data_IF_619026702788
#
_entry.id   IF_619026702788
#
_cell.length_a   1.000
_cell.length_b   1.000
_cell.length_c   1.000
_cell.angle_alpha   90.00
_cell.angle_beta   90.00
_cell.angle_gamma   90.00
#
_symmetry.space_group_name_H-M   'P 1'
#
loop_
_entity.id
_entity.type
_entity.pdbx_description
1 polymer ?
#
# COMPACT_ATOMS: atom_id res chain seq x y z
N UNK A 1 -31.34 50.12 -10.34
CA UNK A 1 -31.08 49.18 -8.77
C UNK A 1 -29.61 47.89 -9.64
N UNK A 2 -28.58 48.34 -9.30
CA UNK A 2 -27.03 47.93 -9.91
C UNK A 2 -26.93 47.14 -8.35
N UNK A 3 -26.82 45.96 -8.99
CA UNK A 3 -26.23 45.05 -8.02
C UNK A 3 -24.56 44.95 -8.07
N UNK A 4 -24.22 45.27 -6.53
CA UNK A 4 -22.48 45.06 -6.49
C UNK A 4 -22.12 43.60 -5.78
N UNK A 5 -22.07 42.80 -6.59
CA UNK A 5 -21.46 41.49 -6.00
C UNK A 5 -20.00 41.15 -5.79
N UNK A 6 -19.47 41.47 -4.80
CA UNK A 6 -18.53 41.63 -3.53
C UNK A 6 -17.64 40.50 -4.41
N UNK A 7 -16.22 40.45 -4.32
CA UNK A 7 -15.29 39.48 -4.48
C UNK A 7 -14.69 39.23 -2.87
N UNK A 8 -15.31 38.09 -2.46
CA UNK A 8 -15.30 37.90 -0.77
C UNK A 8 -14.98 36.27 -0.86
N UNK A 9 -14.06 35.55 -1.95
CA UNK A 9 -13.32 34.19 -1.72
C UNK A 9 -12.02 34.22 -1.99
N UNK A 10 -10.91 35.41 -0.89
CA UNK A 10 -9.78 35.23 -2.00
C UNK A 10 -8.65 34.82 -0.35
N UNK A 11 -9.06 35.24 0.85
CA UNK A 11 -8.53 34.86 1.82
C UNK A 11 -8.61 34.00 2.78
N UNK A 12 -9.84 33.81 3.28
CA UNK A 12 -9.96 32.35 3.94
C UNK A 12 -9.74 31.10 2.82
N UNK A 13 -9.84 30.95 1.98
CA UNK A 13 -9.07 29.86 0.49
C UNK A 13 -7.79 29.82 0.44
N UNK A 14 -7.35 31.10 0.50
CA UNK A 14 -5.64 31.02 1.00
C UNK A 14 -4.99 30.67 2.14
N UNK A 15 -5.71 31.03 3.21
CA UNK A 15 -5.33 30.55 4.39
C UNK A 15 -5.24 29.33 4.45
N UNK A 16 -6.49 28.52 4.50
CA UNK A 16 -6.95 27.22 4.70
C UNK A 16 -5.86 26.80 3.47
N UNK A 17 -5.08 27.25 2.17
CA UNK A 17 -4.74 26.51 1.39
C UNK A 17 -3.08 26.40 2.01
N UNK A 18 -2.64 27.57 2.85
CA UNK A 18 -1.19 27.85 3.37
C UNK A 18 -1.41 26.74 4.44
N UNK A 19 -1.95 26.56 5.54
CA UNK A 19 -2.27 25.73 6.25
C UNK A 19 -2.24 23.82 6.23
N UNK A 20 -2.98 23.92 4.45
CA UNK A 20 -2.71 22.54 4.07
C UNK A 20 -1.18 22.18 4.30
N UNK A 21 -0.55 22.89 3.10
CA UNK A 21 0.41 22.97 2.72
C UNK A 21 1.52 22.74 3.92
N UNK A 22 1.08 23.30 4.58
CA UNK A 22 2.12 23.36 5.87
C UNK A 22 2.39 21.60 6.65
N UNK A 23 0.90 21.16 6.80
CA UNK A 23 0.58 20.08 7.18
C UNK A 23 1.26 18.68 6.68
N UNK A 24 1.08 19.46 5.19
CA UNK A 24 1.66 18.06 4.34
C UNK A 24 2.71 18.43 4.61
N UNK A 25 3.95 19.09 4.53
CA UNK A 25 5.03 19.64 4.66
C UNK A 25 6.04 18.89 5.82
N UNK A 26 5.21 19.00 7.02
CA UNK A 26 5.33 18.02 8.19
C UNK A 26 5.00 16.60 8.18
N UNK A 27 4.27 16.12 7.69
CA UNK A 27 3.99 14.82 7.36
C UNK A 27 5.29 13.96 6.53
N UNK A 28 5.41 15.10 5.16
CA UNK A 28 6.82 14.66 4.48
C UNK A 28 8.10 14.52 5.34
N UNK A 29 8.17 15.60 6.28
CA UNK A 29 9.78 15.04 6.97
C UNK A 29 9.41 14.25 7.87
N UNK A 30 8.23 13.79 8.03
CA UNK A 30 7.80 12.52 9.29
C UNK A 30 8.62 11.10 8.99
N UNK A 31 8.12 11.57 7.21
CA UNK A 31 8.07 9.97 6.93
C UNK A 31 9.80 9.92 5.84
N UNK A 32 10.24 11.40 5.91
CA UNK A 32 11.78 11.02 5.27
C UNK A 32 12.16 10.61 6.53
N UNK A 33 12.26 11.15 7.96
CA UNK A 33 13.21 10.57 9.18
C UNK A 33 12.58 8.99 9.14
N UNK A 34 11.67 8.57 9.42
CA UNK A 34 11.61 7.13 9.30
C UNK A 34 12.32 6.52 8.28
N UNK A 35 12.29 6.89 6.92
CA UNK A 35 13.12 6.00 5.91
C UNK A 35 14.43 6.22 6.51
N UNK A 36 15.06 7.20 6.76
CA UNK A 36 16.31 7.20 7.24
C UNK A 36 16.80 6.32 8.39
N UNK A 37 15.59 6.64 9.92
CA UNK A 37 15.83 5.12 10.47
C UNK A 37 15.90 4.25 10.07
N UNK A 38 15.29 3.80 9.17
CA UNK A 38 15.02 2.34 9.09
C UNK A 38 16.06 1.52 8.33
N UNK A 39 16.70 2.93 7.48
CA UNK A 39 18.14 2.67 7.25
C UNK A 39 19.26 1.90 7.64
N UNK A 40 19.15 3.07 8.92
CA UNK A 40 20.28 2.92 9.70
C UNK A 40 20.15 1.82 10.17
N UNK A 41 18.82 1.46 10.65
CA UNK A 41 18.29 -0.02 11.19
C UNK A 41 19.00 -1.30 10.62
N UNK A 42 18.54 -1.07 9.45
CA UNK A 42 18.86 -2.26 8.24
C UNK A 42 20.37 -2.57 8.19
N UNK A 43 21.49 -1.36 8.32
CA UNK A 43 22.56 -1.66 8.22
C UNK A 43 23.16 -1.21 9.77
N UNK A 44 22.63 -1.21 10.77
CA UNK A 44 23.18 -2.00 12.06
C UNK A 44 22.52 -3.74 12.59
N UNK A 45 21.71 -4.02 11.87
CA UNK A 45 21.15 -5.32 12.15
C UNK A 45 22.30 -6.17 10.85
N UNK A 46 22.56 -5.67 9.77
CA UNK A 46 23.83 -6.25 9.09
C UNK A 46 25.10 -6.92 9.86
N UNK A 47 25.29 -6.23 11.37
CA UNK A 47 26.62 -6.64 12.25
C UNK A 47 25.98 -7.59 13.51
N UNK A 48 24.85 -8.10 12.91
CA UNK A 48 24.38 -8.96 14.46
C UNK A 48 24.65 -10.93 13.34
N UNK A 49 24.66 -11.18 14.84
CA UNK A 49 24.86 -12.55 14.45
C UNK A 49 23.38 -13.70 14.55
N UNK A 50 23.27 -14.54 13.54
CA UNK A 50 22.40 -16.00 13.96
C UNK A 50 20.50 -14.73 13.13
N UNK A 51 19.91 -16.10 14.29
CA UNK A 51 18.37 -16.10 13.83
C UNK A 51 18.15 -14.59 14.10
N UNK A 52 18.22 -14.01 15.29
CA UNK A 52 17.96 -12.43 15.30
C UNK A 52 18.32 -11.07 14.63
N UNK A 53 19.60 -11.19 14.27
CA UNK A 53 20.17 -10.81 13.31
C UNK A 53 19.18 -10.70 12.10
N UNK A 54 18.90 -11.74 11.04
CA UNK A 54 17.51 -12.33 10.17
C UNK A 54 16.27 -11.61 10.41
N UNK A 55 15.85 -11.64 11.74
CA UNK A 55 14.62 -11.39 12.02
C UNK A 55 15.03 -9.34 12.01
N UNK A 56 15.40 -9.09 12.58
CA UNK A 56 16.24 -7.49 13.00
C UNK A 56 16.03 -7.15 11.51
N UNK A 57 17.05 -7.75 10.60
CA UNK A 57 17.24 -7.21 9.07
C UNK A 57 15.66 -7.38 8.03
N UNK A 58 14.84 -8.13 8.87
CA UNK A 58 13.40 -8.61 7.75
C UNK A 58 12.40 -7.51 8.81
N UNK A 59 12.48 -7.08 9.75
CA UNK A 59 11.89 -6.23 10.50
C UNK A 59 12.01 -4.58 9.67
N UNK A 60 13.50 -4.74 10.00
CA UNK A 60 13.77 -3.13 9.12
C UNK A 60 13.39 -3.00 8.03
N UNK A 61 13.33 -4.14 6.90
CA UNK A 61 13.09 -3.94 5.23
C UNK A 61 11.38 -3.79 5.63
N UNK A 62 10.83 -4.63 5.78
CA UNK A 62 9.23 -4.60 6.30
C UNK A 62 8.67 -2.88 6.69
N UNK A 63 9.71 -2.46 7.62
CA UNK A 63 9.67 -0.77 8.02
C UNK A 63 9.80 -0.10 7.06
N UNK A 64 10.86 -0.25 6.47
CA UNK A 64 11.49 0.63 5.07
C UNK A 64 10.26 0.69 4.08
N UNK A 65 9.83 -0.79 3.63
CA UNK A 65 8.81 -0.66 2.79
C UNK A 65 7.53 0.05 2.72
N UNK A 66 7.03 0.19 3.98
CA UNK A 66 5.74 0.71 4.41
C UNK A 66 6.04 2.28 4.52
N UNK A 67 7.70 2.92 4.63
CA UNK A 67 7.67 4.64 5.11
C UNK A 67 7.96 4.85 3.65
N UNK A 68 8.65 3.74 2.88
CA UNK A 68 8.89 4.38 1.54
C UNK A 68 7.58 4.34 0.51
N UNK A 69 6.92 3.51 0.88
CA UNK A 69 5.22 3.46 0.28
C UNK A 69 4.46 4.88 0.89
N UNK A 70 4.75 5.52 1.87
CA UNK A 70 4.14 6.98 2.77
C UNK A 70 4.69 8.01 2.06
N UNK A 71 6.09 7.76 1.87
CA UNK A 71 7.10 8.94 1.38
C UNK A 71 6.92 9.06 -0.41
N UNK A 72 6.23 8.13 -1.14
CA UNK A 72 5.73 7.94 -2.25
C UNK A 72 4.87 8.39 -2.22
N UNK A 73 3.46 7.98 -1.65
CA UNK A 73 1.80 8.59 -1.80
C UNK A 73 2.07 9.81 -1.12
N UNK A 74 2.97 10.64 -0.22
CA UNK A 74 3.25 11.97 0.23
C UNK A 74 3.00 12.99 -1.34
N UNK A 75 4.61 12.34 -1.97
CA UNK A 75 5.14 13.23 -3.01
C UNK A 75 4.28 13.12 -4.19
N UNK A 76 3.63 12.38 -4.24
CA UNK A 76 2.62 11.99 -5.32
C UNK A 76 1.21 13.26 -4.93
N UNK A 77 1.11 13.54 -3.96
CA UNK A 77 -0.22 13.63 -3.13
C UNK A 77 0.68 15.53 -3.68
N UNK A 78 1.66 16.01 -3.00
CA UNK A 78 2.30 17.12 -3.30
C UNK A 78 2.29 17.71 -4.62
N UNK A 79 2.68 16.52 -5.26
CA UNK A 79 2.98 17.11 -6.98
C UNK A 79 1.59 17.07 -7.26
N UNK A 80 0.36 16.62 -7.12
CA UNK A 80 -1.03 17.02 -7.17
C UNK A 80 -1.13 18.20 -7.19
N UNK A 81 -0.98 18.85 -6.00
CA UNK A 81 -0.86 20.01 -5.40
C UNK A 81 -0.56 20.98 -6.40
N UNK A 82 0.96 20.19 -7.22
CA UNK A 82 1.52 21.79 -7.72
C UNK A 82 2.71 21.76 -7.13
N UNK A 83 3.57 21.52 -6.50
CA UNK A 83 4.75 21.64 -5.63
C UNK A 83 6.17 21.10 -6.94
N UNK A 84 6.94 22.06 -6.93
CA UNK A 84 7.92 21.47 -8.11
C UNK A 84 8.65 20.69 -7.48
N UNK A 85 9.63 19.88 -8.18
CA UNK A 85 10.44 18.68 -7.70
C UNK A 85 11.59 19.43 -7.01
N UNK A 86 12.30 20.34 -7.39
CA UNK A 86 13.36 21.20 -6.59
C UNK A 86 12.53 21.06 -5.20
N UNK A 87 11.30 21.86 -5.25
CA UNK A 87 10.99 22.32 -3.53
C UNK A 87 10.77 20.83 -2.89
N UNK A 88 10.26 19.78 -3.65
CA UNK A 88 10.61 18.39 -2.83
C UNK A 88 12.20 18.15 -2.22
N UNK A 89 12.73 18.22 -3.43
CA UNK A 89 14.14 18.32 -2.94
C UNK A 89 14.72 18.72 -1.37
N UNK A 90 14.23 20.18 -1.78
CA UNK A 90 14.89 21.18 -0.66
C UNK A 90 14.37 20.36 0.63
N UNK A 91 13.11 20.26 0.87
CA UNK A 91 12.42 19.38 1.91
C UNK A 91 12.67 17.90 2.32
N UNK A 92 13.49 17.30 1.47
CA UNK A 92 13.65 16.10 1.62
C UNK A 92 15.29 16.10 2.12
N UNK A 93 16.02 17.39 1.48
CA UNK A 93 17.52 17.40 1.82
C UNK A 93 18.19 16.50 0.79
N UNK A 94 17.30 16.52 -0.38
CA UNK A 94 17.62 15.83 -1.95
C UNK A 94 17.99 16.85 -3.25
N UNK A 95 18.60 16.66 -4.14
CA UNK A 95 18.38 17.36 -5.02
C UNK A 95 16.80 17.24 -6.15
N UNK A 96 16.23 18.16 -6.40
CA UNK A 96 15.05 17.64 -7.50
C UNK A 96 15.26 16.66 -7.99
N UNK A 97 15.94 16.63 -8.75
CA UNK A 97 16.53 15.17 -9.73
C UNK A 97 16.07 14.03 -9.33
N UNK A 98 16.87 13.83 -8.30
CA UNK A 98 16.88 12.78 -7.62
C UNK A 98 16.25 12.63 -6.82
N UNK A 99 15.20 13.03 -6.22
CA UNK A 99 13.25 13.14 -6.12
C UNK A 99 12.85 12.02 -7.03
N UNK A 100 12.77 13.31 -8.25
CA UNK A 100 11.84 12.62 -9.68
C UNK A 100 12.42 11.57 -9.88
N UNK A 101 13.60 11.33 -10.28
CA UNK A 101 14.08 9.74 -10.91
C UNK A 101 14.14 9.02 -9.64
N UNK A 102 13.44 9.02 -8.49
CA UNK A 102 13.22 8.51 -7.42
C UNK A 102 11.34 8.00 -7.28
N UNK A 103 10.85 9.01 -7.84
CA UNK A 103 8.99 9.27 -7.34
C UNK A 103 8.46 9.60 -8.51
N UNK A 104 8.79 10.00 -9.61
CA UNK A 104 8.12 10.92 -10.78
C UNK A 104 7.24 9.33 -11.73
N UNK A 105 7.59 8.41 -11.65
CA UNK A 105 7.19 7.31 -11.93
C UNK A 105 6.19 6.34 -11.51
N UNK A 106 5.62 6.84 -10.26
CA UNK A 106 4.41 5.82 -9.27
C UNK A 106 5.54 4.41 -9.18
N UNK A 107 6.74 3.73 -9.67
CA UNK A 107 7.59 2.90 -9.70
C UNK A 107 8.40 3.65 -8.68
N UNK A 108 8.20 3.71 -7.25
CA UNK A 108 8.73 4.07 -6.19
C UNK A 108 9.78 2.46 -6.06
N UNK A 109 10.85 2.55 -5.56
CA UNK A 109 11.65 1.26 -4.63
C UNK A 109 10.19 1.13 -3.69
N UNK A 110 10.13 -0.11 -3.74
CA UNK A 110 8.64 -0.92 -2.80
C UNK A 110 8.77 -2.28 -3.42
N UNK A 111 8.27 -2.49 -2.77
CA UNK A 111 7.13 -4.60 -2.98
C UNK A 111 6.99 -4.36 -4.51
N UNK A 112 6.25 -3.79 -5.26
CA UNK A 112 5.92 -4.32 -6.43
C UNK A 112 7.22 -3.75 -7.34
N UNK A 113 8.17 -2.98 -7.34
CA UNK A 113 9.43 -3.08 -7.86
C UNK A 113 10.14 -3.82 -8.13
N UNK A 114 10.43 -4.77 -6.92
CA UNK A 114 11.12 -5.51 -6.09
C UNK A 114 10.58 -7.15 -6.73
N UNK A 115 9.43 -7.06 -6.43
CA UNK A 115 8.52 -8.69 -6.99
C UNK A 115 8.40 -8.64 -8.40
N UNK A 116 8.76 -7.67 -9.16
CA UNK A 116 9.28 -7.91 -10.90
C UNK A 116 8.00 -6.89 -11.95
N UNK A 117 7.20 -6.23 -10.75
CA UNK A 117 6.25 -5.22 -11.46
C UNK A 117 4.49 -5.69 -10.88
N UNK A 118 3.58 -5.02 -11.19
CA UNK A 118 2.39 -4.87 -10.94
C UNK A 118 1.89 -5.89 -11.54
N UNK A 119 2.26 -6.58 -12.33
CA UNK A 119 1.87 -7.89 -13.20
C UNK A 119 1.79 -9.04 -12.16
N UNK A 120 2.74 -9.07 -11.37
CA UNK A 120 2.83 -10.22 -10.40
C UNK A 120 1.32 -10.52 -9.42
N UNK A 121 1.82 -8.88 -8.94
CA UNK A 121 0.52 -9.14 -8.41
C UNK A 121 -1.27 -9.24 -8.75
N UNK A 122 -1.27 -9.39 -9.88
CA UNK A 122 -1.70 -9.31 -10.55
C UNK A 122 -2.28 -11.34 -11.11
N UNK A 123 -1.18 -11.90 -11.58
CA UNK A 123 -0.87 -13.31 -11.62
C UNK A 123 -1.49 -13.68 -10.09
N UNK A 124 -1.14 -13.44 -8.93
CA UNK A 124 -1.50 -14.25 -7.56
C UNK A 124 -2.65 -14.18 -7.42
N UNK A 125 -3.57 -12.63 -7.85
CA UNK A 125 -4.96 -12.95 -7.43
C UNK A 125 -5.90 -13.63 -8.68
N UNK A 126 -5.28 -13.80 -10.01
CA UNK A 126 -5.76 -14.68 -10.44
C UNK A 126 -5.37 -16.15 -10.56
N UNK A 127 -4.47 -16.56 -10.24
CA UNK A 127 -4.10 -17.73 -9.56
C UNK A 127 -5.10 -18.41 -8.12
N UNK A 128 -4.85 -17.54 -7.40
CA UNK A 128 -5.90 -17.11 -6.16
C UNK A 128 -7.12 -17.50 -6.57
N UNK A 129 -7.69 -16.52 -7.19
CA UNK A 129 -9.53 -16.48 -7.90
C UNK A 129 -9.94 -17.96 -8.25
N UNK A 130 -8.65 -18.28 -9.41
CA UNK A 130 -9.22 -19.58 -9.88
C UNK A 130 -9.35 -20.53 -8.95
N UNK A 131 -9.16 -20.77 -8.10
CA UNK A 131 -8.09 -21.42 -7.00
C UNK A 131 -9.81 -21.92 -6.12
N UNK A 132 -10.23 -20.75 -6.05
CA UNK A 132 -11.83 -20.28 -5.43
C UNK A 132 -12.86 -20.63 -5.90
N UNK A 133 -12.72 -20.27 -7.13
CA UNK A 133 -13.96 -20.64 -8.23
C UNK A 133 -14.01 -22.29 -8.04
N UNK A 134 -13.27 -22.84 -8.03
CA UNK A 134 -12.89 -24.48 -7.42
C UNK A 134 -12.84 -25.24 -6.27
N UNK A 135 -13.29 -24.24 -4.95
CA UNK A 135 -13.42 -24.49 -4.32
C UNK A 135 -14.67 -24.80 -3.19
N UNK A 136 -14.81 -26.14 -2.64
CA UNK A 136 -16.22 -26.02 -1.83
C UNK A 136 -16.33 -25.18 -1.14
N UNK A 137 -15.91 -24.58 -0.40
CA UNK A 137 -15.98 -23.75 0.70
C UNK A 137 -16.37 -22.33 0.61
N UNK A 138 -15.32 -22.01 -0.38
CA UNK A 138 -15.26 -20.88 -0.54
C UNK A 138 -16.18 -20.20 -2.40
N UNK A 139 -15.99 -21.16 -3.09
CA UNK A 139 -16.89 -20.73 -4.51
C UNK A 139 -18.36 -20.18 -3.81
N UNK A 140 -18.96 -21.47 -3.19
CA UNK A 140 -20.39 -20.87 -2.82
C UNK A 140 -19.88 -19.17 -2.21
N UNK A 141 -19.29 -18.72 -1.47
CA UNK A 141 -19.27 -17.21 -1.14
C UNK A 141 -19.51 -15.94 -1.89
N UNK A 142 -18.71 -16.59 -3.20
CA UNK A 142 -18.61 -15.54 -4.13
C UNK A 142 -19.74 -15.37 -5.06
N UNK A 143 -20.05 -16.82 -5.24
CA UNK A 143 -21.40 -16.53 -6.67
C UNK A 143 -20.79 -15.98 -8.23
N UNK A 144 -21.74 -15.14 -8.64
CA UNK A 144 -21.69 -14.70 -10.30
C UNK A 144 -20.53 -13.82 -9.55
N UNK A 145 -20.16 -12.75 -8.83
CA UNK A 145 -19.57 -11.64 -8.66
C UNK A 145 -18.02 -12.17 -8.27
N UNK A 146 -17.60 -13.22 -8.92
CA UNK A 146 -16.22 -13.96 -8.35
C UNK A 146 -15.32 -12.79 -9.23
N UNK A 147 -15.63 -12.69 -10.57
CA UNK A 147 -14.51 -11.44 -11.34
C UNK A 147 -14.42 -10.49 -10.31
N UNK A 148 -15.52 -9.72 -9.75
CA UNK A 148 -15.59 -8.59 -9.16
C UNK A 148 -14.54 -8.44 -7.81
N UNK A 149 -14.95 -9.38 -7.67
CA UNK A 149 -14.10 -9.61 -6.11
C UNK A 149 -12.38 -9.66 -6.77
N UNK A 150 -12.05 -10.59 -7.88
CA UNK A 150 -11.14 -10.57 -8.38
C UNK A 150 -10.42 -9.00 -8.80
N UNK A 151 -11.35 -8.74 -9.14
CA UNK A 151 -10.36 -6.76 -9.63
C UNK A 151 -10.28 -5.56 -8.58
N UNK A 152 -11.19 -6.37 -7.40
CA UNK A 152 -10.76 -5.51 -6.01
C UNK A 152 -10.20 -5.91 -5.44
N UNK A 153 -9.55 -7.61 -4.86
CA UNK A 153 -8.26 -7.34 -4.66
C UNK A 153 -7.08 -6.92 -5.20
N UNK A 154 -6.94 -7.21 -6.39
CA UNK A 154 -6.11 -6.97 -7.46
C UNK A 154 -5.73 -5.13 -7.07
N UNK A 155 -6.75 -4.55 -7.27
CA UNK A 155 -7.01 -2.68 -6.86
C UNK A 155 -6.13 -2.42 -5.85
N UNK A 156 -6.90 -3.54 -4.67
CA UNK A 156 -6.29 -3.13 -3.18
C UNK A 156 -4.97 -3.63 -3.07
N UNK A 157 -4.69 -4.69 -3.28
CA UNK A 157 -3.02 -5.23 -3.06
C UNK A 157 -1.94 -4.39 -4.08
N UNK A 158 -2.34 -3.83 -5.44
CA UNK A 158 -1.26 -2.99 -6.10
C UNK A 158 -1.37 -1.80 -5.36
N UNK A 159 -2.59 -1.12 -4.36
CA UNK A 159 -2.34 0.06 -4.15
C UNK A 159 -1.93 0.11 -3.03
N UNK A 160 -2.13 -1.08 -2.16
CA UNK A 160 -1.06 -1.20 -0.76
C UNK A 160 0.18 -1.45 -0.76
N UNK A 161 0.48 -2.27 -2.24
CA UNK A 161 2.02 -2.48 -2.06
C UNK A 161 3.06 -0.82 -3.05
N UNK A 162 2.31 -0.28 -3.23
CA UNK A 162 2.77 1.16 -3.54
C UNK A 162 2.61 1.11 -5.12
N UNK A 163 1.73 0.80 -5.83
CA UNK A 163 1.08 0.70 -7.46
C UNK A 163 0.56 1.70 -7.64
N UNK A 164 -0.29 1.87 -8.82
CA UNK A 164 -0.90 2.91 -8.72
C UNK A 164 -2.33 2.75 -7.91
N UNK A 165 -2.91 4.06 -7.84
CA UNK A 165 -3.92 4.02 -7.16
C UNK A 165 -4.84 4.22 -7.92
N UNK A 166 -5.77 2.54 -8.00
CA UNK A 166 -6.81 2.30 -8.51
C UNK A 166 -7.65 2.07 -7.40
N UNK A 167 -7.64 1.22 -6.19
CA UNK A 167 -8.77 1.13 -5.61
C UNK A 167 -9.47 2.35 -4.90
N UNK A 168 -8.37 3.36 -4.21
CA UNK A 168 -9.54 4.44 -3.45
C UNK A 168 -10.29 5.06 -4.69
N UNK A 169 -9.64 6.01 -5.75
CA UNK A 169 -10.85 6.42 -6.68
C UNK A 169 -12.70 5.30 -6.99
N UNK A 170 -12.11 4.39 -6.87
CA UNK A 170 -13.33 3.35 -7.20
C UNK A 170 -14.25 2.77 -5.78
N UNK A 171 -13.56 2.75 -4.38
CA UNK A 171 -13.87 2.22 -3.89
C UNK A 171 -13.96 2.97 -2.47
N UNK A 172 -13.41 4.25 -2.70
CA UNK A 172 -13.28 5.46 -0.81
C UNK A 172 -12.15 4.92 -0.06
N UNK A 173 -12.35 4.44 1.38
CA UNK A 173 -11.22 4.27 2.12
C UNK A 173 -11.80 2.59 2.43
N UNK A 174 -10.48 2.10 2.46
CA UNK A 174 -10.68 0.17 2.51
C UNK A 174 -11.75 -0.05 3.37
N UNK A 175 -11.84 0.41 4.40
CA UNK A 175 -12.79 -0.25 5.85
C UNK A 175 -13.23 -1.63 5.33
N UNK A 176 -11.89 -2.35 5.84
CA UNK A 176 -11.93 -3.88 5.24
C UNK A 176 -12.90 -4.75 6.32
N UNK A 177 -12.69 -4.32 7.26
CA UNK A 177 -13.71 -5.19 8.50
C UNK A 177 -15.11 -4.73 7.87
N UNK A 178 -15.75 -3.36 7.73
CA UNK A 178 -16.84 -3.32 7.64
C UNK A 178 -17.74 -3.75 6.44
N UNK A 179 -16.78 -3.69 5.29
CA UNK A 179 -16.92 -4.88 3.90
C UNK A 179 -17.00 -6.15 4.30
N UNK A 180 -16.73 -6.54 5.37
CA UNK A 180 -16.68 -8.27 5.08
C UNK A 180 -17.77 -8.83 6.23
N UNK A 181 -18.12 -7.48 6.87
CA UNK A 181 -19.33 -7.94 8.35
C UNK A 181 -20.50 -8.71 7.35
N UNK A 182 -20.66 -8.20 6.59
CA UNK A 182 -21.90 -8.64 5.49
C UNK A 182 -21.72 -10.41 5.10
N UNK A 183 -20.64 -10.94 5.21
CA UNK A 183 -20.16 -11.90 4.93
C UNK A 183 -19.61 -13.08 6.26
N UNK A 184 -20.55 -14.27 6.35
CA UNK A 184 -20.41 -15.39 7.34
C UNK A 184 -18.89 -15.78 7.21
N UNK A 185 -17.54 -15.01 7.89
CA UNK A 185 -15.91 -15.39 7.93
C UNK A 185 -15.83 -16.55 9.19
N UNK A 186 -15.99 -17.35 9.12
CA UNK A 186 -15.64 -18.82 9.98
C UNK A 186 -13.83 -18.64 10.08
N UNK A 187 -13.87 -19.69 10.96
CA UNK A 187 -12.36 -20.11 10.95
C UNK A 187 -12.32 -20.92 9.82
N UNK A 188 -12.90 -22.10 9.33
CA UNK A 188 -13.00 -22.98 8.10
C UNK A 188 -12.51 -22.18 6.93
N UNK A 189 -13.50 -20.96 6.85
CA UNK A 189 -13.77 -20.49 5.50
C UNK A 189 -12.11 -19.70 5.82
N UNK A 190 -11.95 -18.86 6.80
CA UNK A 190 -10.55 -18.18 6.61
C UNK A 190 -9.41 -19.61 6.64
N UNK A 191 -9.31 -20.40 6.94
CA UNK A 191 -7.92 -21.40 6.45
C UNK A 191 -8.13 -22.20 5.33
N UNK A 192 -9.38 -22.16 4.79
CA UNK A 192 -9.50 -22.23 3.33
C UNK A 192 -8.88 -21.23 2.47
N UNK A 193 -8.78 -19.93 2.75
CA UNK A 193 -8.32 -18.69 2.38
C UNK A 193 -7.52 -18.48 1.89
N UNK A 194 -6.56 -18.85 2.81
CA UNK A 194 -5.54 -18.89 3.66
C UNK A 194 -4.67 -20.24 2.52
N UNK A 195 -5.05 -21.13 2.76
CA UNK A 195 -4.34 -22.32 2.15
C UNK A 195 -4.54 -21.49 0.50
N UNK A 196 -5.30 -21.44 -0.35
CA UNK A 196 -5.60 -21.31 -1.95
C UNK A 196 -4.34 -19.74 -2.00
N UNK A 197 -4.76 -19.34 -1.06
CA UNK A 197 -3.48 -18.24 -1.29
C UNK A 197 -1.96 -18.59 -1.09
N UNK A 198 -1.98 -19.37 -0.10
CA UNK A 198 -0.30 -19.81 -0.14
C UNK A 198 -0.34 -20.90 -1.14
N UNK A 199 -1.17 -21.46 -1.82
CA UNK A 199 -1.16 -21.88 -2.98
C UNK A 199 -0.44 -21.15 -4.17
N UNK A 200 -1.18 -20.29 -4.44
CA UNK A 200 -0.83 -19.00 -5.39
C UNK A 200 0.40 -18.41 -5.46
N UNK A 201 0.91 -18.23 -4.01
CA UNK A 201 1.68 -17.69 -3.92
C UNK A 201 3.29 -18.27 -4.50
N UNK A 202 2.99 -19.78 -3.96
CA UNK A 202 3.73 -20.38 -4.43
C UNK A 202 4.60 -21.00 -5.95
N UNK A 203 2.89 -20.63 -6.50
CA UNK A 203 2.73 -21.00 -8.02
C UNK A 203 3.52 -19.77 -8.70
N UNK A 204 3.63 -18.40 -7.91
CA UNK A 204 4.09 -17.38 -8.52
C UNK A 204 5.75 -17.53 -8.53
N UNK A 205 6.31 -18.14 -7.34
CA UNK A 205 7.74 -17.91 -7.28
C UNK A 205 8.50 -16.41 -7.00
N UNK A 206 7.65 -16.03 -6.10
CA UNK A 206 8.26 -14.66 -5.42
C UNK A 206 9.78 -14.96 -4.81
N UNK A 207 10.38 -14.35 -4.66
CA UNK A 207 11.69 -14.25 -3.82
C UNK A 207 11.24 -14.36 -2.75
N UNK A 208 11.77 -15.44 -1.90
CA UNK A 208 10.77 -15.97 -0.20
C UNK A 208 11.25 -14.82 0.77
N UNK A 209 12.35 -13.50 0.65
CA UNK A 209 11.71 -12.19 1.56
C UNK A 209 10.76 -11.35 1.44
N UNK A 210 10.26 -11.58 0.05
CA UNK A 210 8.85 -10.91 -0.79
C UNK A 210 8.26 -11.74 -0.10
N UNK A 211 7.88 -13.09 -0.61
CA UNK A 211 6.71 -14.40 -0.40
C UNK A 211 6.19 -14.13 0.96
N UNK A 212 7.15 -13.92 1.98
CA UNK A 212 6.56 -14.28 3.36
C UNK A 212 6.40 -12.75 3.53
N UNK A 213 6.77 -11.66 3.42
CA UNK A 213 6.34 -9.97 3.39
C UNK A 213 4.66 -10.00 3.16
N UNK A 214 4.22 -10.66 1.97
CA UNK A 214 2.91 -10.21 1.44
C UNK A 214 2.37 -11.72 2.30
N UNK A 215 2.63 -12.86 2.66
CA UNK A 215 1.79 -13.62 3.27
C UNK A 215 1.81 -13.02 4.94
N UNK A 216 2.47 -12.68 5.19
CA UNK A 216 2.19 -12.49 6.78
C UNK A 216 1.01 -11.29 6.82
N UNK A 217 1.28 -10.13 5.90
CA UNK A 217 0.18 -8.92 5.96
C UNK A 217 -0.92 -10.02 5.83
N UNK A 218 -1.27 -10.78 4.69
CA UNK A 218 -2.19 -11.55 4.28
C UNK A 218 -2.83 -12.46 5.35
N UNK A 219 -2.05 -13.19 6.43
CA UNK A 219 -2.63 -13.69 7.76
C UNK A 219 -2.97 -12.92 8.47
N UNK A 220 -2.26 -11.32 9.05
CA UNK A 220 -3.00 -10.93 9.58
C UNK A 220 -4.37 -10.01 9.17
N UNK A 221 -4.38 -10.52 8.14
CA UNK A 221 -6.08 -9.52 7.48
C UNK A 221 -6.95 -10.52 7.64
N UNK A 222 -6.46 -11.58 7.49
CA UNK A 222 -7.32 -12.80 6.86
C UNK A 222 -7.79 -13.35 8.94
N UNK A 223 -6.77 -13.11 9.58
CA UNK A 223 -7.53 -13.26 10.98
C UNK A 223 -8.33 -12.04 11.85
N UNK A 224 -8.05 -10.57 11.27
CA UNK A 224 -8.70 -9.53 11.39
C UNK A 224 -10.39 -9.13 10.57
N UNK A 225 -10.32 -10.11 10.00
CA UNK A 225 -11.57 -10.34 9.46
C UNK A 225 -12.60 -10.91 9.46
N UNK A 226 -11.83 -12.53 10.21
CA UNK A 226 -12.92 -13.27 10.90
C UNK A 226 -14.05 -13.05 11.91
N UNK A 227 -15.49 -13.05 11.55
CA UNK A 227 -16.52 -12.63 11.88
C UNK A 227 -17.22 -13.36 12.77
N UNK A 228 -17.14 -14.44 12.43
CA UNK A 228 -18.49 -15.39 12.81
C UNK A 228 -17.47 -16.90 13.89
N UNK A 229 -17.95 -17.00 14.95
CA UNK A 229 -17.29 -17.94 15.33
C UNK A 229 -17.44 -19.59 15.37
#
# INVERSE_FOLDING_TARGET
>A
MTYRGGTGTSEQDSAVRAAQLDDQSQEFRRAHFLRESTRSLSSAAAHLAGGEAVEALYQARQARFFVEAMLAQAVAEARAAGHSWDHLGEVLGLSGTAVRDAYAGGAARGFVAEAGGVEVLTRIVDRFYGKVAADDVLGPMYGEDIAGAAERLRAFLIQYWGGQRSYSPLRGHPRLQMRHAPFPINARAREVWLRLMAEALTEEGLPAPLERMLWEYLVDGAHALTNTG
#
